data_IF_205145535399
#
_entry.id   IF_205145535399
#
_cell.length_a   1.000
_cell.length_b   1.000
_cell.length_c   1.000
_cell.angle_alpha   90.00
_cell.angle_beta   90.00
_cell.angle_gamma   90.00
#
_symmetry.space_group_name_H-M   'P 1'
#
loop_
_entity.id
_entity.type
_entity.pdbx_description
1 polymer ?
#
# COMPACT_ATOMS: atom_id res chain seq x y z
N UNK A 1 -5.03 8.96 -15.70
CA UNK A 1 -4.58 8.91 -14.40
C UNK A 1 -5.27 7.28 -14.25
N UNK A 2 -4.49 6.65 -14.17
CA UNK A 2 -4.69 4.79 -13.24
C UNK A 2 -4.56 4.75 -11.94
N UNK A 3 -5.70 4.96 -11.37
CA UNK A 3 -5.95 4.87 -8.99
C UNK A 3 -4.48 3.39 -9.33
N UNK A 4 -3.23 3.65 -8.67
CA UNK A 4 -2.64 2.45 -8.05
C UNK A 4 -3.01 1.96 -7.13
N UNK A 5 -3.96 0.65 -6.84
CA UNK A 5 -4.22 -0.21 -5.24
C UNK A 5 -4.27 -1.60 -6.31
N UNK A 6 -3.75 -2.36 -4.89
CA UNK A 6 -3.14 -4.16 -4.87
C UNK A 6 -4.20 -4.25 -4.46
N UNK A 7 -4.95 -5.52 -5.06
CA UNK A 7 -5.86 -6.37 -4.34
C UNK A 7 -5.17 -7.27 -3.09
N UNK A 8 -5.53 -7.66 -1.76
CA UNK A 8 -4.77 -8.86 -0.81
C UNK A 8 -5.94 -9.41 -0.72
N UNK A 9 -5.72 -10.70 -1.11
CA UNK A 9 -6.14 -11.63 -1.57
C UNK A 9 -5.76 -13.03 -0.11
N UNK A 10 -6.50 -13.49 0.59
CA UNK A 10 -6.35 -14.73 1.61
C UNK A 10 -5.60 -15.83 0.52
N UNK A 11 -4.52 -15.81 0.72
CA UNK A 11 -3.70 -17.25 0.40
C UNK A 11 -4.60 -18.57 0.17
N UNK A 12 -5.05 -18.75 1.18
CA UNK A 12 -5.83 -19.95 1.73
C UNK A 12 -7.13 -20.52 0.55
N UNK A 13 -7.87 -19.50 0.56
CA UNK A 13 -9.36 -19.36 0.13
C UNK A 13 -9.73 -18.72 -1.16
N UNK A 14 -8.51 -17.54 -1.34
CA UNK A 14 -8.53 -16.52 -2.06
C UNK A 14 -9.45 -15.19 -2.09
N UNK A 15 -10.08 -15.06 -0.79
CA UNK A 15 -11.03 -14.11 -0.29
C UNK A 15 -10.22 -12.74 -0.53
N UNK A 16 -10.80 -11.84 -1.33
CA UNK A 16 -10.10 -10.35 -0.87
C UNK A 16 -10.99 -10.26 0.10
N UNK A 17 -9.53 -9.80 1.07
CA UNK A 17 -9.40 -9.06 2.34
C UNK A 17 -9.27 -7.76 2.01
N UNK A 18 -8.65 -7.04 1.83
CA UNK A 18 -8.70 -5.70 1.34
C UNK A 18 -8.14 -5.06 -0.11
N UNK A 19 -8.74 -4.15 -0.54
CA UNK A 19 -8.30 -3.43 -1.92
C UNK A 19 -7.85 -1.88 -1.53
N UNK A 20 -6.17 -1.76 -1.70
CA UNK A 20 -5.78 -0.06 -1.61
C UNK A 20 -4.14 0.02 -1.71
N UNK A 21 -3.67 1.35 -1.49
CA UNK A 21 -2.41 1.60 -1.39
C UNK A 21 -1.78 1.57 0.01
N UNK A 22 -0.81 0.73 0.31
CA UNK A 22 -0.14 0.51 1.70
C UNK A 22 1.43 1.35 1.30
N UNK A 23 1.16 2.40 2.30
CA UNK A 23 3.09 3.34 2.18
C UNK A 23 3.37 3.37 3.62
N UNK A 24 4.51 2.62 3.96
CA UNK A 24 5.09 2.32 5.13
C UNK A 24 4.39 2.18 6.49
N UNK A 25 3.52 1.29 5.71
CA UNK A 25 2.68 0.53 7.07
C UNK A 25 2.27 -0.81 7.21
N UNK A 26 2.07 -0.93 7.91
CA UNK A 26 1.87 -2.98 8.19
C UNK A 26 0.54 -3.34 8.27
N UNK A 27 -0.40 -3.80 7.91
CA UNK A 27 -1.12 -4.24 8.21
C UNK A 27 -1.48 -6.04 8.19
N UNK A 28 -1.77 -6.39 9.90
CA UNK A 28 -2.33 -7.64 10.40
C UNK A 28 -3.50 -8.08 9.95
N UNK A 29 -4.16 -8.69 9.35
CA UNK A 29 -5.45 -9.07 8.89
C UNK A 29 -5.53 -10.73 8.82
N UNK A 30 -6.66 -11.02 9.92
CA UNK A 30 -7.55 -12.45 10.01
C UNK A 30 -8.50 -12.74 9.00
N UNK A 31 -8.51 -13.92 8.45
CA UNK A 31 -8.91 -13.93 7.23
C UNK A 31 -10.26 -14.67 7.83
N UNK A 32 -11.55 -14.09 8.19
CA UNK A 32 -12.41 -15.14 8.86
C UNK A 32 -13.00 -16.60 8.11
N UNK A 33 -12.77 -17.18 7.42
CA UNK A 33 -13.15 -18.01 6.58
C UNK A 33 -11.74 -18.55 6.97
N UNK A 34 -10.93 -18.72 6.60
CA UNK A 34 -10.21 -20.02 6.84
C UNK A 34 -9.25 -19.64 7.95
N UNK A 35 -9.32 -18.61 9.04
CA UNK A 35 -8.68 -18.40 10.41
C UNK A 35 -7.79 -17.88 10.22
N UNK A 36 -7.00 -18.15 9.12
CA UNK A 36 -5.36 -17.43 8.74
C UNK A 36 -5.05 -16.57 9.05
N UNK A 37 -3.98 -15.87 10.05
CA UNK A 37 -3.45 -14.52 9.99
C UNK A 37 -2.55 -14.12 8.87
N UNK A 38 -2.37 -12.86 8.61
CA UNK A 38 -1.57 -12.67 7.37
C UNK A 38 -1.24 -10.79 7.68
N UNK A 39 0.12 -10.50 7.34
CA UNK A 39 0.82 -9.39 8.06
C UNK A 39 1.07 -8.78 6.37
N UNK A 40 1.03 -7.93 6.25
CA UNK A 40 1.01 -7.21 4.92
C UNK A 40 1.62 -5.47 5.32
N UNK A 41 2.92 -6.10 4.23
CA UNK A 41 3.66 -4.42 4.42
C UNK A 41 3.57 -4.00 3.07
N UNK A 42 3.36 -2.33 3.61
CA UNK A 42 3.29 -1.62 2.42
C UNK A 42 4.65 -1.37 1.32
N UNK A 43 4.28 -0.66 0.50
CA UNK A 43 5.49 -0.13 -0.29
C UNK A 43 6.08 1.04 0.64
N UNK A 44 7.50 1.26 0.20
CA UNK A 44 8.13 2.22 0.84
C UNK A 44 7.65 3.70 -0.05
N UNK A 45 7.73 5.07 0.69
CA UNK A 45 6.93 6.02 0.86
C UNK A 45 7.89 6.60 -0.78
N UNK A 46 8.97 6.58 -0.89
CA UNK A 46 10.28 7.15 -1.62
C UNK A 46 9.63 6.90 -3.40
N UNK A 47 9.02 5.42 -3.49
CA UNK A 47 8.54 4.77 -4.24
C UNK A 47 7.05 5.86 -5.22
N UNK A 48 6.53 6.78 -4.03
CA UNK A 48 5.62 7.73 -4.69
C UNK A 48 5.96 8.90 -4.58
N UNK A 49 7.31 9.24 -4.30
CA UNK A 49 7.92 10.21 -4.51
C UNK A 49 8.55 10.55 -5.85
N UNK A 50 7.81 11.87 -6.44
CA UNK A 50 8.16 12.20 -8.07
C UNK A 50 9.69 12.88 -7.94
N UNK A 51 10.55 12.21 -8.14
CA UNK A 51 11.78 12.64 -8.33
C UNK A 51 12.67 13.28 -9.38
N UNK A 52 11.53 13.61 -10.17
CA UNK A 52 11.80 14.40 -11.49
C UNK A 52 11.78 16.01 -11.53
N UNK A 53 13.07 15.95 -12.36
CA UNK A 53 12.49 17.69 -11.95
C UNK A 53 11.70 18.29 -13.11
N UNK A 54 11.13 19.22 -12.09
CA UNK A 54 10.25 20.18 -12.43
C UNK A 54 8.80 19.42 -12.47
N UNK A 55 8.93 18.11 -11.38
CA UNK A 55 7.02 17.73 -11.42
C UNK A 55 5.91 18.19 -10.77
N UNK A 56 5.30 19.04 -11.44
CA UNK A 56 4.44 20.14 -10.47
C UNK A 56 3.88 19.79 -9.22
N UNK A 57 3.58 18.61 -8.81
CA UNK A 57 3.02 17.81 -7.64
C UNK A 57 4.24 17.55 -6.55
N UNK A 58 5.59 17.96 -6.87
CA UNK A 58 6.63 17.85 -5.66
C UNK A 58 6.77 18.82 -4.47
N UNK A 59 6.01 18.10 -3.41
CA UNK A 59 6.25 18.83 -2.22
C UNK A 59 7.45 19.60 -1.92
N UNK A 60 7.04 20.76 -1.52
CA UNK A 60 8.70 21.72 -1.24
C UNK A 60 8.91 21.01 0.49
N UNK A 61 9.92 20.73 0.09
CA UNK A 61 10.61 20.97 2.07
C UNK A 61 10.36 22.04 2.58
N UNK A 62 9.89 22.28 3.30
CA UNK A 62 9.84 23.22 4.57
C UNK A 62 10.93 22.77 5.18
N UNK A 63 11.91 23.41 5.07
CA UNK A 63 13.37 22.92 6.30
C UNK A 63 12.61 23.01 7.21
N UNK A 64 12.66 22.43 8.63
CA UNK A 64 12.47 22.68 10.01
C UNK A 64 14.19 22.78 10.57
#
# INVERSE_FOLDING_TARGET
MGIFYKEYRCSECDKLLFKGLLIDSEVEINCKRCKALRVVKGEPHDRFICLKDGCPNRVSVSQG
#
